data_IF_099628342557
#
_entry.id   IF_099628342557
#
_cell.length_a   1.000
_cell.length_b   1.000
_cell.length_c   1.000
_cell.angle_alpha   90.00
_cell.angle_beta   90.00
_cell.angle_gamma   90.00
#
_symmetry.space_group_name_H-M   'P 1'
#
loop_
_entity.id
_entity.type
_entity.pdbx_description
1 polymer ?
#
# COMPACT_ATOMS: atom_id res chain seq x y z
N UNK A 1 -17.69 37.70 15.31
CA UNK A 1 -17.14 37.20 13.88
C UNK A 1 -18.54 36.77 13.42
N UNK A 2 -19.32 37.70 12.09
CA UNK A 2 -20.89 37.20 11.61
C UNK A 2 -21.13 35.98 11.06
N UNK A 3 -21.83 35.18 11.73
CA UNK A 3 -21.70 34.24 10.75
C UNK A 3 -22.38 33.76 9.29
N UNK A 4 -22.78 35.00 8.63
CA UNK A 4 -22.79 35.08 7.56
C UNK A 4 -22.13 35.51 6.67
N UNK A 5 -21.00 36.63 7.36
CA UNK A 5 -19.67 36.81 6.83
C UNK A 5 -18.48 35.92 6.69
N UNK A 6 -18.99 34.72 7.94
CA UNK A 6 -17.89 33.67 7.58
C UNK A 6 -18.41 32.80 6.87
N UNK A 7 -19.24 32.15 6.42
CA UNK A 7 -20.17 31.69 5.37
C UNK A 7 -20.10 32.13 4.08
N UNK A 8 -19.97 33.50 3.55
CA UNK A 8 -19.81 34.28 2.25
C UNK A 8 -18.19 33.78 1.92
N UNK A 9 -17.23 34.07 3.06
CA UNK A 9 -15.81 33.58 2.76
C UNK A 9 -15.60 32.40 2.18
N UNK A 10 -16.45 31.25 3.37
CA UNK A 10 -16.14 29.46 3.09
C UNK A 10 -16.63 29.83 1.32
N UNK A 11 -17.69 30.21 1.05
CA UNK A 11 -18.21 29.49 -0.42
C UNK A 11 -17.90 30.56 -1.03
N UNK A 12 -16.90 31.45 -1.10
CA UNK A 12 -15.83 32.36 -1.53
C UNK A 12 -14.53 31.58 -2.24
N UNK A 13 -14.10 31.01 -1.24
CA UNK A 13 -12.78 29.90 -0.91
C UNK A 13 -13.26 29.06 -1.95
N UNK A 14 -14.35 28.27 -1.73
CA UNK A 14 -14.70 26.48 -2.16
C UNK A 14 -15.09 27.03 -3.90
N UNK A 15 -15.88 28.46 -4.15
CA UNK A 15 -15.78 28.45 -5.71
C UNK A 15 -14.25 28.85 -6.48
N UNK A 16 -13.00 29.36 -5.34
CA UNK A 16 -11.92 29.19 -6.09
C UNK A 16 -11.55 27.85 -5.81
N UNK A 17 -11.69 26.79 -6.04
CA UNK A 17 -10.86 25.49 -5.75
C UNK A 17 -10.48 25.40 -7.75
N UNK A 18 -9.39 24.67 -7.54
CA UNK A 18 -9.16 25.14 -9.03
C UNK A 18 -9.35 23.52 -9.33
N UNK A 19 -10.76 23.38 -9.40
CA UNK A 19 -10.92 22.11 -10.57
C UNK A 19 -11.18 22.59 -11.74
N UNK A 20 -11.36 23.74 -12.56
CA UNK A 20 -11.07 23.90 -13.99
C UNK A 20 -9.38 23.59 -14.91
N UNK A 21 -8.25 23.53 -13.49
CA UNK A 21 -7.24 23.85 -13.46
C UNK A 21 -6.39 22.22 -13.83
N UNK A 22 -7.62 21.35 -13.14
CA UNK A 22 -7.61 20.01 -12.99
C UNK A 22 -7.91 19.79 -14.06
N UNK A 23 -9.00 20.08 -14.89
CA UNK A 23 -9.76 19.03 -16.36
C UNK A 23 -8.60 19.56 -17.37
N UNK A 24 -8.12 20.62 -17.05
CA UNK A 24 -7.27 20.98 -18.25
C UNK A 24 -5.73 20.09 -18.31
N UNK A 25 -5.50 20.01 -16.46
CA UNK A 25 -4.28 18.82 -16.79
C UNK A 25 -4.59 17.58 -17.09
N UNK A 26 -5.77 16.85 -16.80
CA UNK A 26 -6.46 16.02 -17.40
C UNK A 26 -6.10 15.89 -18.94
N UNK A 27 -6.64 16.62 -19.61
CA UNK A 27 -7.03 16.99 -21.01
C UNK A 27 -5.25 17.03 -22.05
N UNK A 28 -4.81 17.88 -21.18
CA UNK A 28 -2.94 17.45 -21.43
C UNK A 28 -2.43 16.18 -21.07
N UNK A 29 -2.54 15.50 -20.70
CA UNK A 29 -2.20 14.21 -19.93
C UNK A 29 -3.00 12.99 -21.03
N UNK A 30 -4.03 13.39 -21.57
CA UNK A 30 -4.66 12.66 -22.44
C UNK A 30 -4.04 12.45 -23.72
N UNK A 31 -3.90 14.09 -24.41
CA UNK A 31 -2.91 14.36 -25.25
C UNK A 31 -1.66 13.84 -25.14
N UNK A 32 -0.68 13.44 -24.20
CA UNK A 32 0.82 13.38 -24.10
C UNK A 32 0.43 11.28 -23.86
N UNK A 33 -0.64 11.00 -23.73
CA UNK A 33 -0.90 9.40 -23.61
C UNK A 33 -0.74 9.26 -24.96
N UNK A 34 -1.45 9.80 -25.99
CA UNK A 34 -1.95 9.65 -27.43
C UNK A 34 -0.47 9.59 -28.17
N UNK A 35 0.29 11.00 -28.41
CA UNK A 35 1.34 11.11 -28.79
C UNK A 35 2.42 9.86 -28.20
N UNK A 36 2.89 9.61 -26.94
CA UNK A 36 3.41 8.28 -26.46
C UNK A 36 2.87 6.94 -27.04
N UNK A 37 1.98 6.79 -27.27
CA UNK A 37 1.53 5.42 -27.79
C UNK A 37 2.02 5.39 -29.21
N UNK A 38 1.71 6.27 -30.01
CA UNK A 38 2.11 6.53 -31.66
C UNK A 38 3.71 6.08 -31.84
N UNK A 39 4.53 7.07 -30.78
CA UNK A 39 5.78 6.88 -30.89
C UNK A 39 6.20 5.55 -29.92
N UNK A 40 5.76 5.04 -29.90
CA UNK A 40 5.73 3.53 -28.78
C UNK A 40 5.83 2.60 -30.15
N UNK A 41 4.57 3.34 -31.23
CA UNK A 41 4.37 2.43 -32.48
C UNK A 41 5.57 2.03 -33.55
N UNK A 42 5.96 3.36 -33.85
CA UNK A 42 7.22 3.34 -34.54
C UNK A 42 8.51 3.25 -33.72
N UNK A 43 8.67 3.61 -32.94
CA UNK A 43 9.97 2.92 -32.31
C UNK A 43 10.19 1.75 -31.49
N UNK A 44 11.23 0.68 -31.34
CA UNK A 44 10.91 -0.60 -30.88
C UNK A 44 11.28 -0.30 -29.24
N UNK A 45 11.23 0.79 -28.54
CA UNK A 45 11.40 1.33 -27.36
C UNK A 45 10.73 1.24 -26.80
N UNK A 46 10.50 0.80 -25.46
CA UNK A 46 9.68 1.38 -24.43
C UNK A 46 9.66 2.68 -23.62
N UNK A 47 9.02 3.49 -24.45
CA UNK A 47 9.11 5.16 -24.19
C UNK A 47 8.09 5.48 -23.16
N UNK A 48 8.77 5.78 -21.77
CA UNK A 48 8.23 6.79 -21.10
C UNK A 48 6.82 6.32 -19.95
N UNK A 49 6.33 5.60 -20.79
CA UNK A 49 4.41 5.33 -19.73
C UNK A 49 4.28 5.64 -18.67
N UNK A 50 5.25 4.35 -17.98
CA UNK A 50 4.92 4.24 -16.51
C UNK A 50 5.42 5.52 -15.90
N UNK A 51 6.03 6.52 -16.27
CA UNK A 51 6.23 8.20 -15.63
C UNK A 51 4.85 8.50 -16.07
N UNK A 52 4.02 8.65 -17.32
CA UNK A 52 2.72 9.18 -17.19
C UNK A 52 1.71 8.34 -16.38
N UNK A 53 1.75 7.30 -16.36
CA UNK A 53 0.83 6.45 -15.32
C UNK A 53 1.10 7.09 -13.75
N UNK A 54 2.38 7.21 -13.40
CA UNK A 54 2.23 7.67 -11.86
C UNK A 54 2.08 9.55 -11.88
N UNK A 55 1.82 10.20 -13.01
CA UNK A 55 1.07 11.48 -12.61
C UNK A 55 0.04 11.60 -13.01
N UNK A 56 -0.44 10.61 -13.54
CA UNK A 56 -2.01 10.34 -14.04
C UNK A 56 -2.71 9.83 -12.38
N UNK A 57 -1.86 9.17 -11.68
CA UNK A 57 -2.27 8.45 -10.50
C UNK A 57 -2.52 9.17 -9.50
N UNK A 58 -1.42 10.53 -9.45
CA UNK A 58 -1.16 11.91 -8.69
C UNK A 58 -2.22 12.76 -8.91
N UNK A 59 -2.91 13.10 -10.02
CA UNK A 59 -4.14 13.69 -10.47
C UNK A 59 -5.45 13.33 -10.10
N UNK A 60 -5.41 11.82 -10.05
CA UNK A 60 -6.53 11.70 -9.74
C UNK A 60 -6.56 11.37 -7.70
N UNK A 61 -5.43 11.26 -7.37
CA UNK A 61 -5.62 11.59 -5.69
C UNK A 61 -5.84 12.83 -5.70
N UNK A 62 -5.02 13.99 -6.15
CA UNK A 62 -5.54 15.27 -5.94
C UNK A 62 -7.09 15.53 -6.28
N UNK A 63 -7.66 15.14 -7.16
CA UNK A 63 -9.19 15.42 -7.00
C UNK A 63 -10.03 14.74 -6.18
N UNK A 64 -9.64 13.53 -5.68
CA UNK A 64 -10.15 12.92 -4.19
C UNK A 64 -10.06 13.95 -3.31
N UNK A 65 -9.07 14.52 -3.02
CA UNK A 65 -9.07 15.66 -2.12
C UNK A 65 -9.57 16.70 -2.24
N UNK A 66 -9.45 16.60 -3.10
CA UNK A 66 -10.46 18.36 -3.32
C UNK A 66 -12.21 17.87 -3.55
N UNK A 67 -12.33 16.95 -3.66
CA UNK A 67 -13.87 16.25 -3.69
C UNK A 67 -14.06 16.35 -1.96
N UNK A 68 -13.26 15.71 -1.41
CA UNK A 68 -13.17 15.83 0.08
C UNK A 68 -13.30 16.57 0.99
N UNK A 69 -12.57 18.08 0.55
CA UNK A 69 -12.44 19.21 1.05
C UNK A 69 -13.85 19.83 0.71
N UNK A 70 -14.14 19.67 -0.16
CA UNK A 70 -15.63 20.76 -1.09
C UNK A 70 -16.94 19.88 0.13
N UNK A 71 -16.55 18.54 0.29
CA UNK A 71 -18.05 18.34 1.16
C UNK A 71 -17.88 18.31 2.66
N UNK A 72 -16.28 18.25 3.33
CA UNK A 72 -15.89 19.18 3.95
C UNK A 72 -16.67 20.40 4.89
N UNK A 73 -16.62 21.09 3.44
CA UNK A 73 -16.95 22.71 3.75
C UNK A 73 -18.43 22.55 3.71
N UNK A 74 -19.20 21.65 2.67
CA UNK A 74 -20.63 21.53 2.73
C UNK A 74 -21.19 21.41 4.52
N UNK A 75 -20.52 19.77 5.08
CA UNK A 75 -20.65 19.69 5.97
C UNK A 75 -20.97 20.45 7.12
N UNK A 76 -19.59 21.72 7.05
CA UNK A 76 -19.34 22.59 7.95
C UNK A 76 -20.88 24.07 7.94
N UNK A 77 -20.55 23.99 6.50
CA UNK A 77 -21.87 24.62 6.29
C UNK A 77 -23.01 24.73 6.73
N UNK A 78 -23.48 23.32 6.73
CA UNK A 78 -25.01 23.03 7.15
C UNK A 78 -24.98 23.12 8.77
N UNK A 79 -24.00 22.68 9.34
CA UNK A 79 -23.76 22.52 10.54
C UNK A 79 -23.64 23.85 11.28
N UNK A 80 -23.55 24.94 10.64
CA UNK A 80 -23.32 26.43 11.34
C UNK A 80 -25.14 27.01 10.69
N UNK A 81 -25.66 25.99 10.01
CA UNK A 81 -27.06 26.71 9.55
C UNK A 81 -26.79 27.49 8.35
N UNK A 82 -25.90 27.68 7.91
CA UNK A 82 -25.45 28.35 6.36
C UNK A 82 -25.69 27.63 4.82
N UNK A 83 -26.39 26.47 5.34
CA UNK A 83 -26.43 25.24 4.13
C UNK A 83 -27.52 25.61 3.22
N UNK A 84 -27.85 25.49 1.91
CA UNK A 84 -28.65 25.87 1.25
C UNK A 84 -29.58 24.09 1.11
N UNK A 85 -31.07 24.34 1.83
CA UNK A 85 -31.71 23.66 2.22
C UNK A 85 -32.05 22.47 0.81
N UNK A 86 -31.14 21.31 0.41
CA UNK A 86 -31.97 20.30 -0.89
C UNK A 86 -31.73 19.31 0.35
N UNK A 87 -32.71 17.72 -0.22
CA UNK A 87 -33.20 17.07 0.91
C UNK A 87 -32.49 15.97 1.10
N UNK A 88 -32.53 15.01 2.11
CA UNK A 88 -31.96 14.18 2.44
C UNK A 88 -31.65 13.02 2.01
N UNK A 89 -29.87 12.54 1.36
CA UNK A 89 -29.36 11.23 1.31
C UNK A 89 -28.95 10.47 2.43
N UNK A 90 -29.64 9.61 3.09
CA UNK A 90 -29.41 8.45 4.30
C UNK A 90 -28.49 7.64 3.16
N UNK A 91 -27.24 7.67 4.38
CA UNK A 91 -26.26 6.44 4.13
C UNK A 91 -25.46 6.21 5.30
N UNK A 92 -25.58 5.86 6.64
CA UNK A 92 -24.81 5.63 7.59
C UNK A 92 -23.38 4.81 6.99
N UNK A 93 -22.45 5.11 7.09
CA UNK A 93 -20.97 3.90 7.46
C UNK A 93 -19.68 5.18 8.41
N UNK A 94 -19.13 4.26 9.19
CA UNK A 94 -18.90 4.32 10.64
C UNK A 94 -17.67 5.37 11.12
N UNK A 95 -17.63 6.42 11.44
CA UNK A 95 -16.63 7.08 12.48
C UNK A 95 -15.24 6.43 12.42
N UNK A 96 -14.43 6.95 11.40
CA UNK A 96 -12.94 6.57 11.41
C UNK A 96 -12.60 8.04 12.20
N UNK A 97 -12.15 8.12 13.16
CA UNK A 97 -11.12 8.95 14.07
C UNK A 97 -10.43 9.41 12.79
N UNK A 98 -10.23 10.75 11.90
CA UNK A 98 -8.75 11.80 11.79
C UNK A 98 -8.84 12.53 12.70
N UNK A 99 -8.19 12.17 13.78
CA UNK A 99 -7.36 12.66 14.27
C UNK A 99 -6.00 13.04 13.13
N UNK A 100 -6.30 14.27 12.77
CA UNK A 100 -4.51 14.69 11.79
C UNK A 100 -3.46 14.81 12.74
N UNK A 101 -2.95 13.42 12.79
CA UNK A 101 -1.34 13.08 13.42
C UNK A 101 -0.50 14.36 12.87
N UNK A 102 -0.19 14.85 13.40
CA UNK A 102 1.30 15.80 13.14
C UNK A 102 2.20 15.20 11.74
N UNK A 103 2.55 15.85 11.15
CA UNK A 103 3.23 15.19 9.42
C UNK A 103 4.03 14.24 10.62
N UNK A 104 3.71 12.78 10.38
CA UNK A 104 4.84 11.67 11.05
C UNK A 104 6.11 11.97 9.74
N UNK A 105 7.32 11.88 10.26
CA UNK A 105 8.50 11.58 9.50
C UNK A 105 8.10 10.23 9.02
N UNK A 106 7.95 9.71 7.83
CA UNK A 106 8.06 8.48 7.30
C UNK A 106 9.06 7.13 7.56
N UNK A 107 10.35 7.94 8.16
CA UNK A 107 11.41 7.10 8.34
C UNK A 107 10.94 6.75 9.87
N UNK A 108 10.48 7.78 10.34
CA UNK A 108 10.25 7.29 11.98
C UNK A 108 8.62 6.57 12.18
N UNK A 109 7.50 6.77 11.29
CA UNK A 109 6.83 5.76 11.10
C UNK A 109 7.05 4.39 11.19
N UNK A 110 7.77 4.23 9.79
CA UNK A 110 8.55 2.94 9.38
C UNK A 110 8.92 2.27 10.58
N UNK A 111 10.04 2.77 11.18
CA UNK A 111 10.58 2.56 12.55
C UNK A 111 9.84 1.89 13.46
N UNK A 112 8.67 2.72 13.59
CA UNK A 112 7.73 2.36 15.06
C UNK A 112 6.72 1.70 14.30
N UNK A 113 6.52 1.17 13.00
CA UNK A 113 5.25 0.13 12.53
C UNK A 113 5.99 -1.13 12.44
N UNK A 114 6.99 -0.97 12.31
CA UNK A 114 8.09 -2.35 12.13
C UNK A 114 8.61 -3.03 13.84
N UNK A 115 8.91 -1.98 14.31
CA UNK A 115 9.20 -2.55 15.97
C UNK A 115 7.91 -3.13 16.40
N UNK A 116 6.45 -2.21 16.16
CA UNK A 116 5.16 -2.86 16.60
C UNK A 116 4.62 -4.27 16.12
N UNK A 117 5.01 -4.18 14.47
CA UNK A 117 4.71 -5.89 13.68
C UNK A 117 5.75 -6.49 14.25
N UNK A 118 7.22 -6.63 15.09
CA UNK A 118 8.07 -7.67 14.78
C UNK A 118 8.03 -7.44 16.70
N UNK A 119 7.63 -6.55 17.42
CA UNK A 119 7.12 -7.06 18.83
C UNK A 119 8.45 -6.52 19.43
N UNK A 120 9.20 -5.45 18.53
CA UNK A 120 10.64 -5.45 19.20
C UNK A 120 11.21 -3.91 19.19
N UNK A 121 11.88 -3.26 19.99
CA UNK A 121 12.17 -2.11 19.78
C UNK A 121 13.74 -1.81 19.38
N UNK A 122 13.85 -0.95 18.88
CA UNK A 122 14.96 -0.08 18.44
C UNK A 122 15.08 1.14 17.16
N UNK A 123 16.35 1.21 16.98
CA UNK A 123 16.24 2.86 16.49
C UNK A 123 16.99 2.48 15.15
N UNK A 124 16.39 2.68 13.90
CA UNK A 124 16.88 2.59 12.66
C UNK A 124 18.53 2.74 12.50
N UNK A 125 19.48 2.17 12.22
CA UNK A 125 20.63 2.98 11.12
C UNK A 125 20.18 2.43 9.82
N UNK A 126 20.07 3.77 9.27
CA UNK A 126 20.01 4.21 7.96
C UNK A 126 21.01 3.47 6.78
N UNK A 127 20.93 2.40 6.17
CA UNK A 127 21.63 1.60 5.46
C UNK A 127 21.09 1.66 4.34
N UNK A 128 21.82 2.53 2.97
CA UNK A 128 21.11 2.29 1.92
C UNK A 128 21.74 1.04 1.25
N UNK A 129 20.83 -0.29 0.98
CA UNK A 129 20.45 -1.57 0.60
C UNK A 129 19.91 -1.31 -0.55
N UNK A 130 20.19 -2.17 -1.90
CA UNK A 130 19.21 -2.14 -2.53
C UNK A 130 18.53 -3.41 -2.47
N UNK A 131 17.16 -3.17 -2.78
CA UNK A 131 15.70 -4.14 -2.59
C UNK A 131 16.46 -5.65 -2.99
N UNK A 132 17.26 -5.86 -3.70
CA UNK A 132 17.59 -7.21 -3.67
C UNK A 132 18.52 -8.35 -2.82
N UNK A 133 19.20 -6.83 -1.95
CA UNK A 133 20.23 -7.45 -1.46
C UNK A 133 19.53 -7.33 -0.47
N UNK A 134 18.84 -6.33 -0.27
CA UNK A 134 18.00 -6.79 1.52
C UNK A 134 16.81 -7.72 1.13
N UNK A 135 16.57 -7.86 -0.02
CA UNK A 135 15.40 -9.37 0.53
C UNK A 135 16.35 -10.26 0.05
N UNK A 136 17.77 -10.95 0.09
CA UNK A 136 18.40 -11.80 -0.30
C UNK A 136 18.86 -11.35 1.61
N UNK A 137 19.27 -11.00 2.42
CA UNK A 137 19.38 -10.99 3.52
C UNK A 137 18.62 -10.86 4.64
N UNK A 138 17.22 -10.53 4.01
CA UNK A 138 16.14 -11.17 5.11
C UNK A 138 15.80 -12.70 4.76
N UNK A 139 15.12 -13.16 3.55
CA UNK A 139 15.33 -14.85 3.47
C UNK A 139 16.61 -15.53 4.13
N UNK A 140 17.60 -15.02 4.02
CA UNK A 140 18.63 -15.40 5.38
C UNK A 140 18.44 -15.95 6.31
N UNK A 141 18.38 -14.51 7.14
CA UNK A 141 17.71 -13.70 8.51
C UNK A 141 16.16 -15.36 8.90
N UNK A 142 15.37 -15.54 7.87
CA UNK A 142 14.05 -15.87 8.01
C UNK A 142 14.96 -17.43 8.07
N UNK A 143 15.74 -17.98 6.99
CA UNK A 143 16.31 -19.44 6.58
C UNK A 143 17.04 -19.50 8.07
N UNK A 144 17.66 -18.86 8.70
CA UNK A 144 18.09 -19.32 9.90
C UNK A 144 17.60 -19.20 11.23
N UNK A 145 16.26 -18.78 10.96
CA UNK A 145 15.08 -18.20 11.94
C UNK A 145 15.37 -16.87 13.15
N UNK A 146 16.44 -16.01 12.24
CA UNK A 146 16.75 -15.00 13.29
C UNK A 146 15.57 -13.67 13.36
N UNK A 147 14.85 -13.97 14.41
CA UNK A 147 13.75 -12.82 14.01
C UNK A 147 14.42 -11.25 14.39
N UNK A 148 15.35 -11.30 15.26
CA UNK A 148 15.67 -9.79 15.82
C UNK A 148 16.71 -9.63 14.53
N UNK A 149 17.16 -10.37 13.83
CA UNK A 149 18.52 -9.89 12.62
C UNK A 149 17.70 -9.29 11.17
N UNK A 150 15.99 -10.49 11.00
CA UNK A 150 15.29 -9.98 10.35
C UNK A 150 14.47 -8.52 10.70
N UNK A 151 14.02 -8.62 11.81
CA UNK A 151 13.78 -6.66 11.94
C UNK A 151 14.27 -5.83 12.31
N UNK A 152 15.63 -5.90 12.22
CA UNK A 152 16.93 -5.16 12.48
C UNK A 152 16.78 -4.47 10.82
N UNK A 153 17.13 -5.83 9.68
CA UNK A 153 16.99 -5.47 8.55
C UNK A 153 16.07 -4.68 7.80
N UNK A 154 14.91 -5.31 8.31
CA UNK A 154 13.99 -4.50 7.84
C UNK A 154 13.63 -2.93 8.17
N UNK A 155 13.47 -2.74 9.57
CA UNK A 155 13.98 -1.17 9.92
C UNK A 155 14.87 -0.44 9.37
N UNK A 156 16.14 -0.98 9.58
CA UNK A 156 17.47 -0.24 8.47
C UNK A 156 17.35 0.22 7.67
N UNK A 157 16.65 -0.49 6.38
CA UNK A 157 16.41 -0.47 4.91
C UNK A 157 14.96 0.71 4.62
N UNK A 158 14.24 1.44 5.81
CA UNK A 158 13.57 2.26 5.92
C UNK A 158 12.45 2.07 4.43
N UNK A 159 11.57 2.92 4.44
CA UNK A 159 10.19 3.02 4.10
C UNK A 159 10.46 3.19 1.82
N UNK A 160 11.95 3.46 1.61
CA UNK A 160 12.25 3.87 0.27
C UNK A 160 12.54 2.32 -0.16
N UNK A 161 13.10 1.61 0.52
CA UNK A 161 13.68 -0.17 0.07
C UNK A 161 12.77 -1.11 0.72
N UNK A 162 11.61 -1.08 1.42
CA UNK A 162 10.96 -2.07 1.83
C UNK A 162 9.63 -1.94 1.24
N UNK A 163 8.80 -0.71 0.99
CA UNK A 163 7.84 -0.76 -0.46
C UNK A 163 7.95 -1.32 -1.70
N UNK A 164 9.19 -1.69 -2.13
CA UNK A 164 9.96 -2.83 -3.45
C UNK A 164 10.11 -4.06 -2.98
N UNK A 165 9.73 -4.64 -1.83
CA UNK A 165 9.79 -6.14 -1.54
C UNK A 165 8.93 -6.50 -1.62
N UNK A 166 7.37 -6.57 -1.93
CA UNK A 166 6.28 -7.14 -2.66
C UNK A 166 6.49 -7.55 -3.88
N UNK A 167 7.17 -6.55 -4.56
CA UNK A 167 7.36 -6.99 -6.27
C UNK A 167 8.41 -7.74 -6.74
N UNK A 168 9.00 -8.22 -5.69
CA UNK A 168 10.35 -9.55 -5.63
C UNK A 168 9.77 -10.50 -4.86
N UNK A 169 8.40 -10.47 -3.66
CA UNK A 169 8.37 -11.69 -3.03
C UNK A 169 7.02 -12.08 -3.79
N UNK A 170 5.86 -11.56 -4.29
CA UNK A 170 5.04 -11.13 -4.79
C UNK A 170 4.88 -13.03 -6.28
N UNK A 171 5.79 -12.60 -6.97
CA UNK A 171 5.89 -13.75 -8.11
C UNK A 171 6.57 -15.26 -7.84
N UNK A 172 7.63 -15.30 -6.45
CA UNK A 172 8.24 -16.14 -5.93
C UNK A 172 7.19 -16.91 -5.33
N UNK A 173 6.47 -16.30 -3.91
CA UNK A 173 4.89 -16.76 -3.14
C UNK A 173 4.41 -17.61 -4.24
N UNK A 174 4.15 -17.15 -5.75
CA UNK A 174 3.07 -17.50 -6.55
C UNK A 174 3.76 -18.86 -7.00
N UNK A 175 5.29 -18.78 -7.45
CA UNK A 175 5.98 -19.91 -8.10
C UNK A 175 6.17 -21.07 -7.08
N UNK A 176 5.87 -20.89 -5.69
CA UNK A 176 6.41 -21.94 -4.58
C UNK A 176 5.41 -22.43 -3.97
N UNK A 177 4.15 -21.51 -4.31
CA UNK A 177 2.77 -21.94 -3.97
C UNK A 177 2.37 -22.80 -5.24
N UNK A 178 2.47 -22.43 -6.22
CA UNK A 178 2.23 -23.47 -7.71
C UNK A 178 3.15 -25.08 -7.43
N UNK A 179 4.14 -24.77 -7.02
CA UNK A 179 5.24 -26.02 -6.91
C UNK A 179 4.61 -26.60 -5.68
N UNK A 180 4.12 -26.15 -4.72
CA UNK A 180 3.64 -27.11 -3.40
C UNK A 180 2.11 -27.66 -3.62
N UNK A 181 1.48 -27.02 -5.12
CA UNK A 181 0.12 -27.49 -5.48
C UNK A 181 0.23 -28.21 -6.79
N UNK A 182 1.34 -28.66 -7.12
CA UNK A 182 1.42 -28.87 -8.20
C UNK A 182 0.41 -28.30 -9.69
N UNK A 183 -0.11 -27.13 -9.25
CA UNK A 183 -0.95 -26.69 -10.10
C UNK A 183 -0.95 -24.81 -9.82
N UNK A 184 -1.60 -24.08 -10.70
CA UNK A 184 -1.71 -22.79 -10.55
C UNK A 184 -2.72 -22.77 -9.36
N UNK A 185 -2.15 -21.41 -8.22
CA UNK A 185 -3.01 -21.49 -6.89
C UNK A 185 -4.28 -20.41 -7.42
N UNK A 186 -4.73 -20.86 -6.48
CA UNK A 186 -6.28 -19.89 -6.90
C UNK A 186 -6.70 -19.70 -5.46
N UNK A 187 -7.76 -18.44 -5.60
CA UNK A 187 -7.94 -18.03 -4.01
C UNK A 187 -8.57 -19.13 -3.06
N UNK A 188 -8.94 -20.15 -3.69
CA UNK A 188 -9.48 -21.15 -2.56
C UNK A 188 -8.41 -21.89 -1.70
N UNK A 189 -7.13 -21.90 -2.23
CA UNK A 189 -6.16 -22.43 -2.05
C UNK A 189 -5.32 -21.86 -0.66
N UNK A 190 -5.46 -19.92 0.00
CA UNK A 190 -5.30 -19.20 0.25
C UNK A 190 -5.34 -19.82 1.81
N UNK A 191 -6.65 -20.41 2.29
CA UNK A 191 -7.05 -20.54 3.98
C UNK A 191 -5.86 -21.63 3.82
N UNK A 192 -5.45 -22.93 2.93
CA UNK A 192 -4.81 -24.20 3.26
C UNK A 192 -3.23 -23.47 3.25
N UNK A 193 -2.75 -22.90 2.44
CA UNK A 193 -1.62 -21.99 2.44
C UNK A 193 -1.40 -21.03 3.20
N UNK A 194 -2.11 -20.69 4.06
CA UNK A 194 -1.86 -19.58 5.45
C UNK A 194 -1.95 -20.42 6.75
N UNK A 195 -2.43 -21.33 6.76
CA UNK A 195 -2.37 -22.28 7.74
C UNK A 195 -1.12 -22.93 8.34
N UNK A 196 -0.72 -23.08 6.88
CA UNK A 196 0.91 -23.71 6.86
C UNK A 196 1.99 -22.39 6.90
N UNK A 197 1.64 -21.70 6.69
CA UNK A 197 2.70 -20.87 6.77
C UNK A 197 2.48 -19.94 8.46
N UNK A 198 1.26 -20.20 8.49
CA UNK A 198 0.85 -18.64 9.86
C UNK A 198 2.41 -18.62 10.60
N UNK A 199 2.51 -20.50 11.23
CA UNK A 199 3.19 -20.19 12.42
C UNK A 199 4.82 -19.59 12.18
N UNK A 200 5.22 -20.20 11.04
CA UNK A 200 6.42 -19.54 10.54
C UNK A 200 6.67 -18.34 9.81
N UNK A 201 5.64 -17.36 9.64
CA UNK A 201 5.50 -15.83 9.71
C UNK A 201 5.16 -15.17 11.03
N UNK A 202 4.66 -15.99 12.00
CA UNK A 202 4.56 -15.75 12.87
C UNK A 202 5.62 -15.01 14.14
N UNK A 203 6.53 -16.24 13.71
CA UNK A 203 8.02 -16.74 14.21
C UNK A 203 8.65 -16.08 14.27
N UNK A 204 8.58 -14.89 12.88
CA UNK A 204 9.41 -13.49 12.69
C UNK A 204 8.84 -12.40 12.60
N UNK A 205 7.76 -12.59 12.09
CA UNK A 205 6.45 -10.95 12.49
C UNK A 205 5.40 -11.83 13.48
N UNK A 206 5.69 -11.43 14.83
CA UNK A 206 4.70 -12.01 16.08
C UNK A 206 3.28 -11.38 15.75
N UNK A 207 3.37 -10.19 15.29
CA UNK A 207 1.99 -9.29 15.67
C UNK A 207 1.31 -9.73 13.82
N UNK A 208 1.71 -10.54 12.89
CA UNK A 208 0.93 -10.32 11.88
C UNK A 208 -0.28 -11.39 11.93
N UNK A 209 -1.21 -10.88 11.78
CA UNK A 209 -2.36 -11.48 11.94
C UNK A 209 -2.85 -12.18 10.77
N UNK A 210 -3.58 -13.32 11.31
CA UNK A 210 -3.63 -14.83 10.44
C UNK A 210 -4.68 -13.91 9.01
N UNK A 211 -5.25 -12.42 9.24
CA UNK A 211 -6.48 -12.16 8.19
C UNK A 211 -5.13 -11.46 6.90
N UNK A 212 -3.94 -10.85 7.57
CA UNK A 212 -3.63 -10.01 6.48
C UNK A 212 -2.68 -10.99 5.69
N UNK A 213 -2.01 -12.47 6.55
CA UNK A 213 -1.19 -13.24 5.85
C UNK A 213 -2.15 -13.68 4.85
N UNK A 214 -3.38 -13.75 4.99
CA UNK A 214 -4.15 -14.58 4.18
C UNK A 214 -4.37 -13.40 3.10
N UNK A 215 -4.51 -12.47 3.09
CA UNK A 215 -4.65 -11.11 2.28
C UNK A 215 -3.43 -11.04 1.14
N UNK A 216 -2.20 -11.25 1.65
CA UNK A 216 -1.08 -10.68 1.64
C UNK A 216 -1.03 -12.14 0.40
N UNK A 217 -0.65 -13.33 0.77
CA UNK A 217 -1.49 -14.41 -0.07
C UNK A 217 -2.45 -14.33 -1.41
N UNK A 218 -3.46 -13.93 -0.67
CA UNK A 218 -4.75 -13.83 -2.31
C UNK A 218 -3.98 -12.68 -2.98
N UNK A 219 -3.61 -11.65 -2.75
CA UNK A 219 -2.64 -10.89 -3.41
C UNK A 219 -1.33 -11.43 -4.45
N UNK A 220 -0.66 -12.33 -3.88
CA UNK A 220 0.36 -12.58 -4.13
C UNK A 220 -0.48 -14.25 -5.54
N UNK A 221 -1.37 -14.61 -5.36
CA UNK A 221 -2.09 -15.80 -5.96
C UNK A 221 -3.02 -15.31 -7.14
N UNK A 222 -3.52 -13.77 -7.45
CA UNK A 222 -4.54 -13.32 -7.78
C UNK A 222 -3.58 -12.22 -8.85
N UNK A 223 -2.54 -11.93 -8.79
CA UNK A 223 -1.70 -11.06 -9.63
C UNK A 223 -1.92 -9.82 -9.32
N UNK A 224 -1.78 -9.09 -7.75
CA UNK A 224 -2.29 -8.09 -7.12
C UNK A 224 -3.46 -7.65 -7.26
N UNK A 225 -4.40 -8.59 -7.78
CA UNK A 225 -5.75 -8.26 -7.96
C UNK A 225 -7.05 -8.37 -6.64
N UNK A 226 -6.48 -8.53 -5.20
CA UNK A 226 -6.60 -8.76 -3.85
C UNK A 226 -6.26 -7.95 -2.86
N UNK A 227 -7.21 -6.62 -2.52
CA UNK A 227 -6.57 -5.63 -1.64
C UNK A 227 -7.37 -4.94 -1.64
N UNK A 228 -8.23 -4.86 -1.26
CA UNK A 228 -9.39 -3.55 -0.97
C UNK A 228 -8.42 -2.78 0.38
N UNK A 229 -8.54 -1.39 0.13
CA UNK A 229 -8.56 -0.47 1.07
C UNK A 229 -7.25 -0.76 1.91
N UNK A 230 -6.33 0.19 1.39
CA UNK A 230 -5.16 0.51 2.38
C UNK A 230 -4.70 -0.37 3.20
N UNK A 231 -3.07 -0.92 2.51
CA UNK A 231 -2.45 -2.07 2.65
C UNK A 231 -1.64 -1.33 3.04
N UNK A 232 -1.15 -1.36 4.57
CA UNK A 232 -0.07 -1.18 5.68
C UNK A 232 1.23 -1.59 4.90
N UNK A 233 2.13 -0.80 4.13
CA UNK A 233 3.22 -0.91 3.45
C UNK A 233 4.24 -1.74 4.44
N UNK A 234 4.40 -1.27 5.52
CA UNK A 234 5.53 -2.36 6.50
C UNK A 234 5.17 -3.39 6.70
N UNK A 235 3.71 -3.60 6.73
CA UNK A 235 3.14 -4.76 6.80
C UNK A 235 3.44 -6.01 5.85
N UNK A 236 2.86 -5.40 4.81
CA UNK A 236 3.82 -6.09 3.57
C UNK A 236 4.84 -6.28 3.06
N UNK A 237 5.57 -5.14 3.14
CA UNK A 237 6.82 -5.81 3.35
C UNK A 237 7.83 -7.11 4.39
N UNK A 238 7.05 -6.76 5.82
CA UNK A 238 7.20 -7.57 6.33
C UNK A 238 6.99 -9.00 6.28
N UNK A 239 5.91 -9.31 5.93
CA UNK A 239 5.28 -10.80 5.51
C UNK A 239 5.69 -11.10 4.25
N UNK A 240 6.17 -10.55 3.37
CA UNK A 240 6.36 -11.17 2.32
C UNK A 240 7.67 -11.95 2.02
N UNK A 241 8.56 -11.27 2.31
CA UNK A 241 10.14 -12.59 2.37
C UNK A 241 9.81 -13.31 3.48
N UNK A 242 8.81 -12.97 4.83
CA UNK A 242 8.76 -14.54 5.43
C UNK A 242 7.87 -15.60 4.78
N UNK A 243 7.06 -15.19 4.13
CA UNK A 243 6.13 -15.97 3.26
C UNK A 243 7.15 -16.86 2.43
N UNK A 244 8.10 -16.42 1.47
CA UNK A 244 8.92 -16.69 0.52
C UNK A 244 9.49 -17.81 1.24
N UNK A 245 10.19 -17.19 2.39
CA UNK A 245 10.87 -18.36 3.31
C UNK A 245 9.76 -19.71 4.06
N UNK A 246 8.88 -19.43 4.32
CA UNK A 246 7.59 -20.20 4.88
C UNK A 246 7.61 -21.14 3.66
N UNK A 247 7.11 -21.00 2.80
CA UNK A 247 6.83 -21.74 1.38
C UNK A 247 7.83 -22.73 0.89
N UNK A 248 9.21 -22.03 0.93
CA UNK A 248 10.53 -22.98 0.24
C UNK A 248 10.53 -23.98 1.36
N UNK A 249 10.64 -23.55 2.60
CA UNK A 249 10.69 -24.73 3.45
C UNK A 249 9.78 -25.93 3.65
N UNK A 250 8.46 -25.97 2.90
CA UNK A 250 7.05 -26.76 3.10
C UNK A 250 7.88 -27.79 1.76
N UNK A 251 8.37 -27.08 0.72
CA UNK A 251 8.69 -27.78 -0.62
C UNK A 251 10.01 -28.40 -0.41
N UNK A 252 9.87 -27.94 0.72
CA UNK A 252 11.78 -29.18 1.01
C UNK A 252 11.57 -30.22 1.73
N UNK A 253 10.49 -29.67 3.00
CA UNK A 253 9.81 -31.34 3.85
C UNK A 253 9.55 -31.83 3.05
N UNK A 254 8.89 -31.48 2.23
CA UNK A 254 7.63 -32.94 1.36
C UNK A 254 8.30 -33.44 0.65
N UNK A 255 9.70 -33.05 -0.06
CA UNK A 255 10.63 -34.02 -0.57
C UNK A 255 11.54 -34.89 -0.47
N UNK A 256 11.51 -34.91 0.82
CA UNK A 256 12.52 -35.47 2.29
C UNK A 256 11.41 -36.68 2.92
N UNK A 257 10.02 -36.56 2.56
CA UNK A 257 8.98 -37.34 3.09
C UNK A 257 9.15 -38.50 1.94
#
# INVERSE_FOLDING_TARGET
MDVAALAGRLKALAADLPAPALDTADQCFEAAQAELKEASRESNAEIGLHRLGAARERLAAARTRLSEAATAIDDYLDGIGAGAAAAPVTAAAPKGKTGQAPPVDPRQWWTDRVNELCDRTGAADPQRVPPTRLFNDLLKAAGDGNADAYCKRLRDAGPQTGVKLPGLAWPLVRSLAAEHLGRTPTARDVPALRDKCADKVRSLVPNAEPDHIGAALASACTLGRGGGEESDAARTAAVGPALVAALHRLSKTERKA
#
